data_IF_986790154575
#
_entry.id   IF_986790154575
#
_cell.length_a   1.000
_cell.length_b   1.000
_cell.length_c   1.000
_cell.angle_alpha   90.00
_cell.angle_beta   90.00
_cell.angle_gamma   90.00
#
_symmetry.space_group_name_H-M   'P 1'
#
loop_
_entity.id
_entity.type
_entity.pdbx_description
1 polymer ?
#
# COMPACT_ATOMS: atom_id res chain seq x y z
N UNK A 1 -31.05 -20.21 -27.42
CA UNK A 1 -30.22 -19.02 -27.11
C UNK A 1 -30.37 -18.70 -26.16
N UNK A 2 -29.72 -19.21 -25.27
CA UNK A 2 -29.73 -18.88 -23.59
C UNK A 2 -28.77 -17.27 -23.24
N UNK A 3 -29.43 -16.32 -22.61
CA UNK A 3 -28.66 -15.13 -22.65
C UNK A 3 -27.85 -15.06 -21.54
N UNK A 4 -26.53 -14.70 -21.90
CA UNK A 4 -25.00 -14.67 -21.50
C UNK A 4 -25.10 -13.87 -19.81
N UNK A 5 -26.33 -12.95 -19.90
CA UNK A 5 -26.69 -11.72 -18.65
C UNK A 5 -27.34 -12.35 -17.52
N UNK A 6 -27.67 -13.89 -18.27
CA UNK A 6 -28.78 -14.63 -16.74
C UNK A 6 -27.45 -15.29 -15.83
N UNK A 7 -26.64 -15.64 -16.69
CA UNK A 7 -25.62 -16.33 -15.94
C UNK A 7 -24.68 -15.86 -14.86
N UNK A 8 -24.00 -14.17 -15.17
CA UNK A 8 -23.43 -13.06 -14.13
C UNK A 8 -24.33 -12.80 -12.72
N UNK A 9 -25.55 -13.33 -12.73
CA UNK A 9 -26.49 -13.00 -11.54
C UNK A 9 -26.66 -14.07 -10.45
N UNK A 10 -26.49 -15.23 -11.01
CA UNK A 10 -26.42 -16.45 -10.22
C UNK A 10 -24.99 -17.14 -9.49
N UNK A 11 -24.09 -16.08 -9.72
CA UNK A 11 -22.76 -16.91 -8.70
C UNK A 11 -22.60 -16.10 -7.62
N UNK A 12 -23.29 -15.65 -7.31
CA UNK A 12 -23.36 -14.73 -5.51
C UNK A 12 -24.12 -15.95 -4.25
N UNK A 13 -23.57 -15.72 -4.05
CA UNK A 13 -24.15 -16.37 -2.39
C UNK A 13 -23.48 -18.04 -2.31
N UNK A 14 -22.69 -18.66 -1.62
CA UNK A 14 -22.48 -19.62 -0.47
C UNK A 14 -21.14 -19.07 0.27
N UNK A 15 -21.75 -18.93 1.15
CA UNK A 15 -20.73 -18.60 2.33
C UNK A 15 -20.78 -19.75 3.29
N UNK A 16 -19.55 -20.35 3.10
CA UNK A 16 -18.95 -21.57 4.26
C UNK A 16 -18.79 -21.06 5.54
N UNK A 17 -19.29 -21.04 6.59
CA UNK A 17 -18.38 -20.81 7.92
C UNK A 17 -17.84 -22.20 7.85
N UNK A 18 -16.59 -21.80 8.37
CA UNK A 18 -15.74 -22.34 9.01
C UNK A 18 -15.62 -22.05 10.72
N UNK A 19 -15.51 -23.22 11.69
CA UNK A 19 -15.17 -22.25 13.37
C UNK A 19 -13.54 -22.84 13.15
N UNK A 20 -13.27 -21.77 13.91
CA UNK A 20 -11.80 -21.91 14.04
C UNK A 20 -11.74 -22.05 15.54
N UNK A 21 -10.25 -23.14 15.69
CA UNK A 21 -9.52 -23.66 16.84
C UNK A 21 -8.69 -23.42 17.11
N UNK A 22 -8.55 -22.51 18.66
CA UNK A 22 -6.95 -22.09 18.81
C UNK A 22 -5.66 -23.17 19.42
N UNK A 23 -4.95 -22.99 18.51
CA UNK A 23 -3.05 -23.38 19.03
C UNK A 23 -2.60 -22.68 19.50
N UNK A 24 -2.11 -22.49 20.83
CA UNK A 24 -1.31 -21.76 21.33
C UNK A 24 -0.07 -21.87 20.77
N UNK A 25 1.36 -21.34 19.93
CA UNK A 25 2.75 -21.37 19.91
C UNK A 25 3.10 -20.46 20.80
N UNK A 26 3.83 -21.19 21.83
CA UNK A 26 5.15 -20.16 23.17
C UNK A 26 6.02 -19.85 22.23
N UNK A 27 5.89 -18.41 22.30
CA UNK A 27 6.95 -17.41 21.41
C UNK A 27 7.98 -17.11 22.32
N UNK A 28 9.44 -17.34 21.44
CA UNK A 28 10.67 -16.74 21.81
C UNK A 28 10.28 -15.14 21.61
N UNK A 29 10.77 -14.63 23.21
CA UNK A 29 11.08 -13.12 23.25
C UNK A 29 11.73 -12.22 22.26
N UNK A 30 12.14 -11.62 21.23
CA UNK A 30 13.28 -10.83 20.50
C UNK A 30 14.06 -10.25 21.49
N UNK A 31 15.36 -10.50 21.03
CA UNK A 31 16.71 -9.49 21.72
C UNK A 31 16.03 -7.69 21.70
N UNK A 32 16.21 -6.99 23.31
CA UNK A 32 15.93 -5.70 23.19
C UNK A 32 16.49 -4.83 22.39
N UNK A 33 17.61 -5.03 21.96
CA UNK A 33 18.81 -3.95 21.51
C UNK A 33 18.77 -3.13 20.38
N UNK A 34 17.60 -4.20 19.71
CA UNK A 34 17.41 -2.95 17.88
C UNK A 34 16.44 -1.94 18.46
N UNK A 35 17.49 -0.33 18.48
CA UNK A 35 16.64 0.50 17.95
C UNK A 35 16.13 0.85 16.99
N UNK A 36 14.76 1.36 17.32
CA UNK A 36 13.72 1.33 16.35
C UNK A 36 14.09 3.08 15.62
N UNK A 37 15.17 2.97 14.58
CA UNK A 37 15.17 4.06 13.83
C UNK A 37 13.83 4.76 13.74
N UNK A 38 13.37 5.89 14.13
CA UNK A 38 12.39 7.03 13.77
C UNK A 38 12.31 7.06 12.08
N UNK A 39 11.03 7.03 11.85
CA UNK A 39 10.21 7.29 10.42
C UNK A 39 11.72 7.78 9.69
N UNK A 40 12.46 7.93 9.00
CA UNK A 40 13.67 8.53 7.81
C UNK A 40 12.20 10.60 7.44
N UNK A 41 12.65 11.52 8.02
CA UNK A 41 12.00 12.55 7.56
C UNK A 41 13.16 12.17 5.89
N UNK A 42 12.26 13.27 4.95
CA UNK A 42 13.14 12.68 3.68
C UNK A 42 14.66 14.18 3.87
N UNK A 43 15.43 13.39 4.48
CA UNK A 43 16.25 14.71 4.64
C UNK A 43 17.59 13.38 3.83
N UNK A 44 18.75 13.95 2.99
CA UNK A 44 19.71 13.66 2.13
C UNK A 44 20.30 12.42 2.82
N UNK A 45 20.16 11.14 2.38
CA UNK A 45 20.93 10.55 2.24
C UNK A 45 21.81 11.10 1.54
N UNK A 46 23.21 10.78 1.85
CA UNK A 46 24.47 11.09 1.08
C UNK A 46 24.36 9.80 0.09
N UNK A 47 24.64 10.29 -1.45
CA UNK A 47 24.29 10.21 -2.59
C UNK A 47 23.13 9.46 -3.67
N UNK A 48 21.81 9.79 -2.70
CA UNK A 48 20.54 9.74 -3.75
C UNK A 48 20.69 11.34 -4.50
N UNK A 49 20.59 10.65 -5.98
CA UNK A 49 20.59 11.90 -7.03
C UNK A 49 19.04 12.71 -6.48
N UNK A 50 19.42 14.19 -6.07
CA UNK A 50 18.02 15.15 -6.04
C UNK A 50 17.65 15.21 -7.29
N UNK A 51 16.30 14.93 -7.52
CA UNK A 51 15.82 15.16 -8.80
C UNK A 51 15.39 16.89 -8.72
N UNK A 52 15.86 17.60 -10.24
CA UNK A 52 15.51 18.91 -10.35
C UNK A 52 13.74 18.77 -10.55
N UNK A 53 13.34 20.11 -10.31
CA UNK A 53 11.62 19.62 -11.01
C UNK A 53 10.81 20.39 -9.70
N UNK A 54 9.89 21.32 -9.84
CA UNK A 54 8.56 22.04 -8.94
C UNK A 54 7.93 20.37 -8.61
N UNK A 55 7.72 19.25 -8.76
CA UNK A 55 7.14 17.79 -8.11
C UNK A 55 8.09 17.13 -7.17
N UNK A 56 7.07 16.74 -6.42
CA UNK A 56 7.36 15.83 -5.29
C UNK A 56 8.12 14.49 -6.03
N UNK A 57 9.31 14.12 -5.94
CA UNK A 57 9.65 13.01 -6.33
C UNK A 57 9.19 11.43 -5.70
N UNK A 58 9.04 10.66 -6.46
CA UNK A 58 8.69 9.33 -6.30
C UNK A 58 10.02 8.54 -5.56
N UNK A 59 9.93 8.52 -4.50
CA UNK A 59 10.87 7.78 -3.25
C UNK A 59 10.46 6.51 -2.61
N UNK A 60 8.90 5.74 -2.86
CA UNK A 60 9.01 4.14 -2.96
C UNK A 60 7.75 4.05 -3.55
N UNK A 61 7.13 2.46 -3.71
CA UNK A 61 6.50 1.91 -4.31
C UNK A 61 6.28 0.56 -3.70
N UNK A 62 4.67 0.39 -3.67
CA UNK A 62 3.81 -1.10 -3.33
C UNK A 62 4.86 -1.79 -4.62
N UNK A 63 4.90 -3.35 -3.83
CA UNK A 63 4.82 -4.63 -5.48
C UNK A 63 3.15 -5.28 -5.15
N UNK A 64 2.65 -5.40 -5.81
CA UNK A 64 1.44 -6.18 -6.16
C UNK A 64 1.96 -7.32 -6.96
N UNK A 65 1.89 -8.79 -6.39
CA UNK A 65 2.10 -10.02 -7.42
C UNK A 65 0.42 -11.18 -7.56
N UNK A 66 -0.48 -11.05 -6.06
CA UNK A 66 -1.17 -11.58 -5.76
C UNK A 66 -2.55 -11.26 -5.76
N UNK A 67 -2.97 -9.53 -6.11
CA UNK A 67 -4.31 -9.17 -6.39
C UNK A 67 -4.67 -9.15 -7.42
N UNK A 68 -6.51 -9.84 -7.46
CA UNK A 68 -7.41 -10.45 -8.20
C UNK A 68 -7.52 -9.17 -9.36
N UNK A 69 -7.06 -8.10 -9.53
CA UNK A 69 -7.94 -7.06 -10.17
C UNK A 69 -6.56 -6.34 -11.35
N UNK A 70 -5.64 -6.48 -10.91
CA UNK A 70 -4.45 -6.99 -11.76
C UNK A 70 -4.11 -7.68 -12.47
N UNK A 71 -3.49 -7.73 -13.79
CA UNK A 71 -2.35 -9.06 -13.87
C UNK A 71 -1.45 -9.36 -13.06
N UNK A 72 -0.58 -10.30 -13.18
CA UNK A 72 0.66 -10.77 -12.26
C UNK A 72 1.41 -10.80 -13.39
N UNK A 73 2.56 -10.36 -13.48
CA UNK A 73 3.36 -10.72 -14.45
C UNK A 73 4.34 -11.57 -14.97
N UNK A 74 3.99 -12.79 -13.90
CA UNK A 74 4.53 -14.20 -13.86
C UNK A 74 6.58 -14.10 -13.74
N UNK A 75 6.99 -12.92 -12.72
CA UNK A 75 8.52 -12.82 -12.93
C UNK A 75 9.28 -13.89 -12.24
N UNK A 76 10.02 -14.08 -12.15
CA UNK A 76 11.25 -14.82 -11.46
C UNK A 76 12.39 -13.50 -10.72
N UNK A 77 13.19 -14.79 -9.95
CA UNK A 77 14.02 -13.87 -9.40
C UNK A 77 15.19 -12.89 -10.25
N UNK A 78 15.36 -13.07 -11.76
CA UNK A 78 16.23 -12.17 -12.62
C UNK A 78 15.38 -10.91 -13.40
N UNK A 79 13.66 -11.36 -13.23
CA UNK A 79 12.77 -10.16 -13.58
C UNK A 79 12.37 -9.29 -12.16
N UNK A 80 12.66 -9.54 -11.31
CA UNK A 80 12.15 -8.51 -10.14
C UNK A 80 13.51 -8.22 -9.74
N UNK A 81 14.50 -8.83 -9.64
CA UNK A 81 16.58 -8.12 -9.68
C UNK A 81 16.50 -7.33 -10.77
N UNK A 82 15.77 -7.00 -11.99
CA UNK A 82 16.43 -6.00 -12.90
C UNK A 82 15.25 -4.89 -12.28
N UNK A 83 13.91 -5.04 -12.14
CA UNK A 83 12.78 -4.25 -11.64
C UNK A 83 13.81 -3.67 -10.71
N UNK A 84 14.10 -4.17 -9.31
CA UNK A 84 14.87 -3.24 -8.05
C UNK A 84 15.90 -2.72 -9.13
N UNK A 85 16.55 -2.77 -9.63
CA UNK A 85 17.50 -1.95 -10.51
C UNK A 85 16.75 -0.63 -10.91
N UNK A 86 15.95 -0.67 -11.87
CA UNK A 86 15.62 0.09 -12.35
C UNK A 86 14.29 1.14 -10.66
N UNK A 87 13.95 0.74 -10.13
CA UNK A 87 13.19 1.39 -9.35
C UNK A 87 14.58 2.72 -8.39
N UNK A 88 15.76 1.48 -8.40
CA UNK A 88 17.13 2.31 -7.55
C UNK A 88 17.40 3.35 -8.78
N UNK A 89 17.35 3.21 -10.19
CA UNK A 89 17.71 4.18 -11.08
C UNK A 89 17.10 5.16 -11.09
N UNK A 90 16.02 5.44 -10.45
CA UNK A 90 15.07 6.91 -10.34
C UNK A 90 14.85 7.01 -8.92
N UNK A 91 15.39 6.86 -7.88
CA UNK A 91 15.67 7.34 -6.74
C UNK A 91 14.55 6.80 -5.15
N UNK A 92 14.01 5.58 -5.56
CA UNK A 92 13.15 4.80 -4.86
C UNK A 92 13.88 4.26 -4.24
N UNK A 93 14.06 4.38 -2.86
CA UNK A 93 14.57 3.81 -1.61
C UNK A 93 13.84 2.82 -0.56
N UNK A 94 12.17 2.82 -0.82
CA UNK A 94 11.39 2.21 -0.38
C UNK A 94 10.53 1.02 -1.13
N UNK A 95 10.58 0.09 -0.90
CA UNK A 95 9.45 -1.36 -1.73
C UNK A 95 8.02 -1.50 -0.15
N UNK A 96 7.36 -1.55 -0.92
CA UNK A 96 6.50 -2.36 0.08
C UNK A 96 5.50 -3.30 -0.42
N UNK A 97 5.96 -4.71 0.07
CA UNK A 97 5.11 -5.81 -0.39
C UNK A 97 3.15 -5.34 -0.01
N UNK A 98 2.36 -5.12 -0.56
CA UNK A 98 1.00 -4.33 -0.45
C UNK A 98 0.32 -5.21 0.12
N UNK A 99 0.45 -6.92 0.47
CA UNK A 99 -0.12 -7.74 1.05
C UNK A 99 0.53 -8.92 1.34
N UNK A 100 1.06 -9.86 2.39
CA UNK A 100 1.76 -10.81 2.54
C UNK A 100 0.56 -11.84 2.10
N UNK A 101 -0.76 -11.55 1.94
CA UNK A 101 -1.38 -12.84 1.32
C UNK A 101 -2.96 -11.87 0.91
N UNK A 102 -3.81 -12.42 0.18
CA UNK A 102 -4.87 -12.20 -0.25
C UNK A 102 -5.81 -13.12 -0.28
N UNK A 103 -6.70 -13.29 0.56
CA UNK A 103 -7.89 -14.76 0.92
C UNK A 103 -6.72 -16.25 0.54
N UNK A 104 -6.89 -16.69 -0.64
CA UNK A 104 -5.75 -18.16 -0.06
C UNK A 104 -4.68 -17.76 -0.86
N UNK A 105 -4.44 -16.81 -1.75
CA UNK A 105 -3.12 -16.80 -2.13
C UNK A 105 -2.23 -15.71 -0.89
N UNK A 106 -0.74 -16.21 -0.88
CA UNK A 106 -0.13 -15.93 -0.39
C UNK A 106 1.26 -15.40 -0.81
N UNK A 107 2.29 -14.79 -0.19
CA UNK A 107 3.57 -14.17 -0.66
C UNK A 107 4.43 -15.13 -0.02
N UNK A 108 4.61 -15.62 0.90
CA UNK A 108 5.47 -16.74 1.74
C UNK A 108 4.61 -17.67 2.10
N UNK A 109 5.04 -18.89 2.63
CA UNK A 109 4.74 -20.57 2.98
C UNK A 109 4.63 -20.31 4.18
N UNK A 110 3.31 -19.38 4.75
CA UNK A 110 2.93 -19.30 6.01
C UNK A 110 2.16 -20.42 6.57
N UNK A 111 2.48 -21.18 8.05
CA UNK A 111 2.46 -22.24 8.69
C UNK A 111 0.56 -22.18 8.88
N UNK A 112 0.63 -20.80 9.57
CA UNK A 112 -0.75 -20.46 9.90
C UNK A 112 -1.61 -20.33 8.81
N UNK A 113 -1.76 -19.86 7.82
CA UNK A 113 -2.53 -19.58 6.61
C UNK A 113 -2.30 -20.77 5.52
N UNK A 114 -1.87 -21.78 5.82
CA UNK A 114 -1.63 -23.04 4.81
C UNK A 114 -2.74 -23.86 5.91
N UNK A 115 -2.63 -23.74 6.71
CA UNK A 115 -3.85 -24.76 8.09
C UNK A 115 -5.34 -24.35 7.57
N UNK A 116 -5.07 -23.02 7.29
CA UNK A 116 -6.49 -22.07 7.05
C UNK A 116 -7.27 -22.42 5.24
N UNK A 117 -6.18 -23.34 4.57
CA UNK A 117 -6.55 -23.28 3.27
C UNK A 117 -5.87 -22.85 2.38
N UNK A 118 -4.72 -22.15 2.52
CA UNK A 118 -4.29 -21.12 1.57
C UNK A 118 -3.29 -21.99 0.70
N UNK A 119 -3.02 -21.61 -0.42
CA UNK A 119 -2.08 -22.03 -1.48
C UNK A 119 -0.72 -21.68 -1.31
N UNK A 120 -0.02 -23.04 -1.31
CA UNK A 120 1.24 -23.19 -1.20
C UNK A 120 1.86 -21.83 -2.10
N UNK A 121 2.44 -20.96 -1.67
CA UNK A 121 3.06 -20.28 -3.02
C UNK A 121 4.45 -20.98 -3.95
N UNK A 122 4.84 -20.75 -5.04
CA UNK A 122 5.67 -21.06 -5.63
C UNK A 122 6.95 -20.91 -5.46
N UNK A 123 7.33 -19.50 -4.94
CA UNK A 123 8.20 -18.41 -4.51
C UNK A 123 7.93 -17.49 -3.32
N UNK A 124 9.46 -17.74 -2.33
CA UNK A 124 8.64 -17.18 -0.95
C UNK A 124 9.33 -15.64 -1.39
N UNK A 125 8.29 -14.98 -2.09
CA UNK A 125 8.40 -13.63 -2.44
C UNK A 125 9.29 -12.59 -1.07
N UNK A 126 8.83 -12.58 -0.26
CA UNK A 126 8.92 -12.22 1.27
C UNK A 126 10.68 -11.87 1.47
N UNK A 127 11.30 -13.27 1.21
CA UNK A 127 12.33 -13.59 1.28
C UNK A 127 13.40 -12.73 0.28
N UNK A 128 12.77 -13.24 -0.87
CA UNK A 128 13.32 -12.51 -2.63
C UNK A 128 13.18 -10.92 -2.30
N UNK A 129 12.11 -9.98 -1.79
CA UNK A 129 12.11 -8.71 -1.63
C UNK A 129 12.82 -8.54 -0.77
N UNK A 130 13.22 -8.74 0.77
CA UNK A 130 14.09 -8.64 1.73
C UNK A 130 15.19 -8.52 1.20
N UNK A 131 16.10 -9.74 0.14
CA UNK A 131 17.62 -10.12 -0.32
C UNK A 131 17.55 -8.75 -1.41
N UNK A 132 16.66 -8.62 -2.08
CA UNK A 132 16.88 -7.82 -3.17
C UNK A 132 17.10 -6.10 -2.84
N UNK A 133 16.14 -6.00 -1.72
CA UNK A 133 16.17 -4.52 -1.25
C UNK A 133 17.53 -4.40 -0.20
N UNK A 134 17.93 -5.64 0.20
CA UNK A 134 19.64 -5.25 1.25
C UNK A 134 20.73 -5.33 -0.28
N UNK A 135 20.83 -5.87 -1.62
CA UNK A 135 21.08 -5.69 -2.55
C UNK A 135 21.48 -4.57 -2.93
N UNK A 136 19.91 -3.68 -2.85
CA UNK A 136 20.48 -2.28 -3.73
C UNK A 136 19.91 -1.02 -2.80
N UNK A 137 20.18 -1.29 -1.37
CA UNK A 137 20.24 -0.53 -0.29
C UNK A 137 18.91 0.06 0.24
N UNK A 138 17.91 -0.40 -0.16
CA UNK A 138 16.65 0.03 0.12
C UNK A 138 16.03 -0.72 1.37
N UNK A 139 14.70 -0.57 1.76
CA UNK A 139 14.26 -0.51 3.26
C UNK A 139 13.33 -1.40 2.21
N UNK A 140 12.74 -3.06 2.86
CA UNK A 140 11.07 -3.04 2.72
C UNK A 140 10.66 -2.78 3.60
N UNK A 141 9.48 -2.88 3.45
CA UNK A 141 7.87 -2.45 4.21
C UNK A 141 7.07 -3.84 3.80
N UNK A 142 6.55 -4.43 5.10
CA UNK A 142 5.20 -5.90 4.72
C UNK A 142 3.81 -5.35 5.12
N UNK A 143 3.02 -5.54 3.95
CA UNK A 143 1.97 -5.05 3.88
C UNK A 143 0.97 -6.60 4.78
N UNK A 144 0.30 -6.45 5.95
CA UNK A 144 -0.61 -7.56 6.58
C UNK A 144 -1.12 -8.65 5.58
N UNK A 145 -1.84 -9.46 5.83
CA UNK A 145 -2.90 -10.59 5.54
C UNK A 145 -3.81 -9.61 5.37
N UNK A 146 -4.73 -9.61 4.61
CA UNK A 146 -6.07 -9.25 3.83
C UNK A 146 -6.90 -10.78 3.62
N UNK A 147 -7.78 -11.07 4.28
CA UNK A 147 -8.34 -12.17 4.32
C UNK A 147 -9.27 -11.98 3.27
N UNK A 148 -10.31 -10.46 2.70
CA UNK A 148 -10.97 -10.16 1.95
C UNK A 148 -12.51 -9.84 1.96
N UNK A 149 -12.73 -10.59 3.51
CA UNK A 149 -13.73 -10.29 4.67
C UNK A 149 -14.24 -8.74 4.37
N UNK A 150 -13.47 -8.04 5.01
CA UNK A 150 -13.81 -6.78 4.69
C UNK A 150 -14.19 -5.50 3.96
N UNK A 151 -14.12 -6.41 2.39
CA UNK A 151 -14.80 -5.94 1.45
C UNK A 151 -16.11 -6.49 1.24
N UNK A 152 -16.48 -7.40 1.59
CA UNK A 152 -18.25 -8.30 2.01
C UNK A 152 -18.59 -7.06 2.95
N UNK A 153 -17.85 -7.19 4.23
CA UNK A 153 -19.01 -6.80 5.83
C UNK A 153 -18.62 -5.51 5.70
N UNK A 154 -17.87 -4.30 5.48
CA UNK A 154 -17.30 -3.47 5.32
C UNK A 154 -16.96 -3.07 6.94
N UNK A 155 -16.40 -4.43 7.63
CA UNK A 155 -16.06 -4.70 9.42
C UNK A 155 -14.70 -5.64 9.21
N UNK A 156 -13.63 -4.58 9.82
CA UNK A 156 -12.54 -4.77 9.53
C UNK A 156 -12.27 -5.64 10.94
N UNK A 157 -13.12 -6.47 11.77
CA UNK A 157 -12.41 -6.53 13.23
C UNK A 157 -11.74 -7.87 13.05
N UNK A 158 -12.28 -9.13 11.85
CA UNK A 158 -11.39 -10.08 11.51
C UNK A 158 -10.34 -10.41 11.09
N UNK A 159 -9.61 -9.16 10.54
CA UNK A 159 -8.69 -8.74 9.74
C UNK A 159 -7.36 -8.87 11.23
N UNK A 160 -7.87 -8.68 12.37
CA UNK A 160 -7.16 -8.51 13.83
C UNK A 160 -6.79 -10.06 13.87
N UNK A 161 -8.10 -11.05 14.09
CA UNK A 161 -7.81 -12.12 14.59
C UNK A 161 -6.82 -12.90 13.67
N UNK A 162 -6.71 -13.04 12.46
CA UNK A 162 -5.99 -13.19 11.26
C UNK A 162 -4.46 -12.93 11.46
N UNK A 163 -4.28 -11.53 11.66
CA UNK A 163 -2.88 -11.10 11.27
C UNK A 163 -2.23 -10.89 12.98
N UNK A 164 -2.70 -11.61 13.96
CA UNK A 164 -1.80 -11.90 15.05
C UNK A 164 -1.12 -12.98 15.37
N UNK A 165 -1.47 -13.75 14.21
CA UNK A 165 -0.26 -15.23 13.87
C UNK A 165 0.50 -14.51 12.81
N UNK A 166 -0.18 -13.86 11.46
CA UNK A 166 0.55 -13.67 10.98
C UNK A 166 2.09 -12.68 11.01
N UNK A 167 1.39 -11.25 11.93
CA UNK A 167 2.76 -10.67 12.29
C UNK A 167 4.17 -11.37 13.20
N UNK A 168 3.27 -12.29 14.23
CA UNK A 168 4.84 -13.17 14.78
C UNK A 168 5.45 -13.46 13.64
N UNK A 169 4.75 -15.01 12.65
CA UNK A 169 5.03 -15.48 11.59
C UNK A 169 6.10 -14.44 10.84
N UNK A 170 5.74 -13.48 10.61
CA UNK A 170 6.30 -12.80 9.75
C UNK A 170 8.07 -12.39 10.21
N UNK A 171 7.87 -11.59 11.77
CA UNK A 171 8.94 -10.88 12.31
C UNK A 171 9.91 -11.87 12.54
N UNK A 172 9.44 -13.39 12.99
CA UNK A 172 10.12 -14.61 13.06
C UNK A 172 10.96 -14.98 12.04
N UNK A 173 10.15 -15.22 10.64
CA UNK A 173 10.96 -15.31 9.63
C UNK A 173 11.65 -14.48 8.96
N UNK A 174 11.48 -13.37 9.09
CA UNK A 174 12.08 -12.10 8.41
C UNK A 174 12.29 -11.13 8.81
N UNK A 175 11.61 -10.29 9.29
CA UNK A 175 12.02 -8.93 9.75
C UNK A 175 13.37 -8.93 11.12
N UNK A 176 13.32 -10.11 11.62
CA UNK A 176 14.31 -10.18 12.84
C UNK A 176 15.72 -10.58 12.28
N UNK A 177 15.64 -11.24 10.90
CA UNK A 177 16.73 -11.56 10.15
C UNK A 177 17.34 -10.64 8.97
N UNK A 178 16.85 -9.98 8.40
CA UNK A 178 17.23 -8.95 7.21
C UNK A 178 17.35 -7.68 7.73
N UNK A 179 18.40 -7.10 7.60
CA UNK A 179 18.52 -5.50 7.91
C UNK A 179 17.44 -4.74 6.91
N UNK A 180 17.03 -5.09 6.00
CA UNK A 180 16.85 -4.23 4.49
C UNK A 180 14.86 -4.10 5.23
N UNK A 181 14.41 -5.14 6.27
CA UNK A 181 13.09 -4.91 6.93
C UNK A 181 13.01 -3.44 7.31
N UNK A 182 11.87 -2.54 6.84
CA UNK A 182 12.16 -1.12 7.85
C UNK A 182 11.07 -0.77 8.26
N UNK A 183 9.53 -1.73 8.18
CA UNK A 183 8.63 -1.06 8.76
C UNK A 183 7.41 -2.07 8.27
N UNK A 184 6.10 -1.55 8.44
CA UNK A 184 4.46 -2.46 8.44
C UNK A 184 3.76 -1.57 7.71
N UNK A 185 3.22 -2.58 6.63
CA UNK A 185 1.92 -1.19 5.96
C UNK A 185 0.83 -2.28 6.77
N UNK A 186 0.07 -1.65 7.33
CA UNK A 186 -1.31 -2.06 8.06
C UNK A 186 -2.39 -1.82 6.75
N UNK A 187 -2.36 -3.27 6.09
CA UNK A 187 -2.97 -3.64 4.68
C UNK A 187 -4.24 -3.23 4.58
N UNK A 188 -5.37 -2.60 5.64
CA UNK A 188 -6.29 -2.47 5.02
C UNK A 188 -6.44 -1.26 4.53
N UNK A 189 -7.25 -1.66 2.99
CA UNK A 189 -7.70 -0.50 2.73
C UNK A 189 -9.34 0.57 3.04
N UNK A 190 -9.28 1.37 3.71
CA UNK A 190 -10.08 1.88 4.25
C UNK A 190 -10.52 3.10 3.56
N UNK A 191 -11.99 3.39 3.87
CA UNK A 191 -12.79 4.73 3.42
C UNK A 191 -12.87 4.98 4.73
N UNK A 192 -13.36 6.47 5.14
CA UNK A 192 -13.83 7.36 6.16
C UNK A 192 -14.89 6.40 7.22
N UNK A 193 -15.61 5.54 6.16
CA UNK A 193 -16.84 4.80 6.47
C UNK A 193 -16.86 3.29 6.95
N UNK A 194 -15.30 2.66 6.65
CA UNK A 194 -15.22 1.31 7.33
C UNK A 194 -15.12 1.43 9.37
N UNK A 195 -15.96 0.47 9.23
CA UNK A 195 -16.31 0.03 10.34
C UNK A 195 -15.44 -0.92 11.16
N UNK A 196 -15.17 -0.41 12.64
CA UNK A 196 -13.80 -1.28 13.29
C UNK A 196 -12.57 -0.38 12.68
N UNK A 197 -12.18 -0.06 12.06
CA UNK A 197 -10.78 0.38 11.34
C UNK A 197 -9.98 1.03 12.45
N UNK A 198 -10.46 1.90 13.40
CA UNK A 198 -9.57 2.88 14.46
C UNK A 198 -9.19 1.37 15.33
N UNK A 199 -10.43 0.53 15.64
CA UNK A 199 -9.66 -0.37 16.78
C UNK A 199 -8.93 -1.43 16.34
N UNK A 200 -9.17 -1.91 15.01
CA UNK A 200 -8.44 -2.79 14.05
C UNK A 200 -6.70 -1.87 13.98
N UNK A 201 -6.95 -1.22 13.57
CA UNK A 201 -5.30 -0.27 13.18
C UNK A 201 -4.82 -0.28 14.73
N UNK A 202 -5.41 0.28 15.52
CA UNK A 202 -4.37 0.36 16.60
C UNK A 202 -4.49 -1.10 17.20
N UNK A 203 -5.36 -2.19 17.26
CA UNK A 203 -4.52 -3.82 17.57
C UNK A 203 -3.50 -4.06 16.77
N UNK A 204 -3.41 -4.22 15.73
CA UNK A 204 -2.57 -4.33 14.24
C UNK A 204 -1.06 -3.44 14.61
N UNK A 205 -1.43 -2.46 14.78
CA UNK A 205 -0.12 -1.66 15.09
C UNK A 205 0.58 -1.78 16.16
N UNK A 206 0.11 -2.08 17.31
CA UNK A 206 0.78 -1.71 18.97
C UNK A 206 1.43 -3.38 18.51
N UNK A 207 1.01 -4.70 17.86
CA UNK A 207 1.31 -5.72 17.73
C UNK A 207 2.56 -5.65 16.62
N UNK A 208 2.86 -4.95 15.90
CA UNK A 208 3.77 -4.43 14.74
C UNK A 208 4.25 -4.41 15.56
N UNK A 209 4.72 -3.07 16.37
CA UNK A 209 5.34 -2.47 16.94
C UNK A 209 6.19 -3.20 18.07
N UNK A 210 5.27 -4.14 18.90
CA UNK A 210 5.61 -4.38 20.12
C UNK A 210 6.65 -5.35 19.45
N UNK A 211 6.53 -6.24 18.36
CA UNK A 211 7.36 -7.55 17.98
C UNK A 211 8.87 -7.40 17.56
N UNK A 212 8.62 -5.63 17.28
CA UNK A 212 9.61 -5.58 16.24
C UNK A 212 10.40 -4.23 16.83
N UNK A 213 10.23 -3.88 18.19
CA UNK A 213 11.00 -3.19 18.83
C UNK A 213 10.86 -1.78 18.45
N UNK A 214 8.96 -1.31 17.92
CA UNK A 214 9.28 0.08 17.45
C UNK A 214 9.37 0.38 16.08
N UNK A 215 9.77 -0.77 15.27
CA UNK A 215 9.71 0.10 13.81
C UNK A 215 8.22 0.36 13.73
N UNK A 216 8.32 1.27 12.52
CA UNK A 216 7.59 2.48 11.75
C UNK A 216 6.53 1.31 11.13
N UNK A 217 5.22 2.06 11.12
CA UNK A 217 3.64 1.57 11.00
C UNK A 217 3.18 2.71 9.89
N UNK A 218 2.06 2.30 9.20
CA UNK A 218 1.77 3.16 7.75
C UNK A 218 0.24 2.53 7.36
N UNK A 219 -0.68 3.29 7.29
CA UNK A 219 -1.74 3.24 6.34
C UNK A 219 -2.00 3.75 4.87
N UNK A 220 -2.53 3.06 3.76
CA UNK A 220 -2.86 4.01 2.65
C UNK A 220 -4.63 4.02 2.31
N UNK A 221 -5.05 4.82 2.89
CA UNK A 221 -6.61 4.84 2.27
C UNK A 221 -6.80 5.52 1.50
N UNK A 222 -8.21 5.54 0.99
CA UNK A 222 -8.38 6.42 -0.05
C UNK A 222 -9.32 7.80 0.30
N UNK A 223 -9.27 8.82 -0.64
CA UNK A 223 -9.89 10.07 -0.19
C UNK A 223 -11.79 9.74 -1.01
N UNK A 224 -12.68 9.56 -0.79
CA UNK A 224 -13.99 9.75 -1.80
C UNK A 224 -14.16 10.86 -2.13
N UNK A 225 -13.31 11.38 -3.39
CA UNK A 225 -13.65 12.21 -3.89
C UNK A 225 -15.20 12.28 -5.10
N UNK A 226 -14.85 13.31 -5.93
CA UNK A 226 -15.83 12.99 -6.94
C UNK A 226 -15.64 11.85 -8.25
N UNK A 227 -14.65 11.47 -8.17
CA UNK A 227 -14.09 10.28 -9.27
C UNK A 227 -14.55 8.97 -8.34
N UNK A 228 -14.68 8.92 -7.15
CA UNK A 228 -15.13 7.82 -5.98
C UNK A 228 -16.79 7.68 -6.55
N UNK A 229 -17.35 8.69 -6.94
CA UNK A 229 -18.88 8.27 -7.79
C UNK A 229 -18.41 7.57 -9.03
N UNK A 230 -17.58 8.24 -9.81
CA UNK A 230 -17.63 7.43 -11.16
C UNK A 230 -16.94 5.79 -10.96
N UNK A 231 -16.12 5.75 -10.38
CA UNK A 231 -15.81 4.26 -9.57
C UNK A 231 -16.63 3.26 -9.26
N UNK A 232 -17.76 3.85 -8.95
CA UNK A 232 -18.59 3.02 -7.99
C UNK A 232 -19.77 2.43 -9.42
N UNK A 233 -19.64 2.85 -10.72
CA UNK A 233 -20.52 2.20 -11.58
C UNK A 233 -21.66 3.36 -11.51
N UNK A 234 -21.92 4.43 -11.33
CA UNK A 234 -22.98 5.38 -11.29
C UNK A 234 -23.87 4.76 -10.41
N UNK A 235 -23.53 4.07 -9.36
CA UNK A 235 -24.22 4.32 -8.37
C UNK A 235 -24.38 5.56 -7.48
N UNK A 236 -23.48 5.58 -6.88
CA UNK A 236 -23.31 7.30 -6.25
C UNK A 236 -23.55 8.37 -7.35
N UNK A 237 -24.27 9.67 -6.93
CA UNK A 237 -23.94 10.86 -7.62
C UNK A 237 -23.06 11.48 -7.24
N UNK A 238 -22.75 12.58 -8.26
CA UNK A 238 -21.59 13.66 -7.54
C UNK A 238 -21.94 14.44 -6.26
N UNK A 239 -23.13 13.96 -6.12
CA UNK A 239 -23.34 14.69 -4.61
C UNK A 239 -23.01 14.48 -3.52
N UNK A 240 -22.82 12.75 -3.71
CA UNK A 240 -22.70 11.97 -2.77
C UNK A 240 -21.00 11.92 -2.44
N UNK A 241 -20.09 12.37 -3.31
CA UNK A 241 -18.84 12.76 -3.19
C UNK A 241 -18.84 13.82 -1.50
N UNK A 242 -17.58 13.32 -0.84
CA UNK A 242 -17.39 13.90 0.03
C UNK A 242 -16.67 15.19 -0.19
N UNK A 243 -17.44 16.03 0.73
CA UNK A 243 -16.18 17.77 1.13
C UNK A 243 -15.19 17.74 1.69
N UNK A 244 -14.59 18.33 1.03
CA UNK A 244 -12.79 18.68 1.92
C UNK A 244 -13.19 18.91 3.23
N UNK A 245 -14.73 19.90 3.85
CA UNK A 245 -14.99 19.61 5.31
C UNK A 245 -15.40 18.67 6.25
N UNK A 246 -16.29 18.04 5.50
CA UNK A 246 -16.70 16.73 6.08
C UNK A 246 -15.77 15.34 6.37
N UNK A 247 -14.33 15.75 4.97
CA UNK A 247 -13.02 15.04 4.99
C UNK A 247 -12.21 15.16 6.48
N UNK A 248 -12.11 16.36 6.71
CA UNK A 248 -11.42 16.71 8.00
C UNK A 248 -11.95 16.68 9.41
N UNK A 249 -12.95 16.63 9.02
CA UNK A 249 -13.80 16.14 10.48
C UNK A 249 -13.26 15.01 10.72
N UNK A 250 -13.60 13.88 9.93
CA UNK A 250 -13.88 12.45 10.18
C UNK A 250 -12.41 11.74 10.04
N UNK A 251 -11.63 11.92 9.33
CA UNK A 251 -10.13 11.86 9.67
C UNK A 251 -9.44 12.62 10.50
N UNK A 252 -9.96 13.62 11.05
CA UNK A 252 -9.41 14.16 12.26
C UNK A 252 -10.08 12.82 13.14
N UNK A 253 -11.04 12.80 13.85
CA UNK A 253 -11.61 11.33 14.42
C UNK A 253 -10.61 10.19 13.98
N UNK A 254 -10.33 9.61 13.03
CA UNK A 254 -9.85 8.46 13.30
C UNK A 254 -7.73 8.27 13.48
N UNK A 255 -7.59 9.65 13.09
CA UNK A 255 -6.06 10.25 13.20
C UNK A 255 -6.23 10.29 14.64
N UNK A 256 -6.94 10.65 15.53
CA UNK A 256 -6.84 10.61 17.07
C UNK A 256 -6.71 9.55 17.48
N UNK A 257 -7.68 9.00 16.53
CA UNK A 257 -7.79 7.27 17.70
C UNK A 257 -6.15 6.28 17.00
N UNK A 258 -5.75 6.62 15.88
CA UNK A 258 -4.88 6.00 15.32
C UNK A 258 -3.16 6.43 16.00
N UNK A 259 -3.21 7.66 16.18
CA UNK A 259 -1.60 8.07 15.68
C UNK A 259 -0.63 7.55 16.62
N UNK A 260 -1.05 6.77 17.65
CA UNK A 260 -0.24 6.44 18.71
C UNK A 260 0.59 4.81 18.01
N UNK A 261 -0.32 4.20 17.28
CA UNK A 261 0.07 3.30 16.52
C UNK A 261 0.03 3.09 15.21
N UNK A 262 0.08 4.11 14.56
CA UNK A 262 0.30 4.58 13.26
C UNK A 262 1.12 5.57 12.67
N UNK A 263 2.27 5.31 12.17
CA UNK A 263 3.18 6.48 11.81
C UNK A 263 3.51 7.40 10.58
N UNK A 264 2.48 7.04 9.84
CA UNK A 264 2.47 7.40 8.64
C UNK A 264 1.09 7.39 7.72
N UNK A 265 0.31 7.84 7.80
CA UNK A 265 -0.31 7.88 6.19
C UNK A 265 -0.14 8.47 4.83
N UNK A 266 -0.59 7.55 4.04
CA UNK A 266 -0.23 7.69 1.86
C UNK A 266 -1.82 7.67 1.92
N UNK A 267 -2.03 8.89 1.81
CA UNK A 267 -3.88 8.65 1.01
C UNK A 267 -3.36 8.32 -0.57
N UNK A 268 -4.27 7.47 -1.28
CA UNK A 268 -4.63 7.30 -2.19
C UNK A 268 -5.34 8.41 -3.22
N UNK A 269 -4.64 8.57 -4.50
CA UNK A 269 -5.52 10.19 -4.87
C UNK A 269 -5.81 9.54 -6.26
N UNK A 270 -6.38 8.30 -6.42
CA UNK A 270 -7.27 7.76 -7.48
C UNK A 270 -8.68 8.39 -7.89
N UNK A 271 -9.21 8.80 -6.58
CA UNK A 271 -10.81 9.03 -6.13
C UNK A 271 -11.09 10.70 -6.21
N UNK A 272 -9.92 11.18 -5.95
CA UNK A 272 -10.26 12.91 -6.62
C UNK A 272 -10.19 13.47 -7.77
N UNK A 273 -10.41 14.18 -7.87
CA UNK A 273 -10.06 15.32 -9.18
C UNK A 273 -9.17 16.23 -9.31
N UNK A 274 -8.88 16.36 -10.10
CA UNK A 274 -7.05 16.89 -10.22
C UNK A 274 -7.70 18.30 -10.13
N UNK A 275 -8.52 19.03 -9.92
CA UNK A 275 -8.97 20.45 -9.13
C UNK A 275 -9.65 20.22 -7.89
N UNK A 276 -9.56 19.11 -7.27
CA UNK A 276 -9.71 18.91 -6.09
C UNK A 276 -8.55 18.29 -5.62
N UNK A 277 -7.17 18.34 -5.81
CA UNK A 277 -5.79 17.66 -5.38
C UNK A 277 -5.34 18.82 -3.95
N UNK A 278 -5.10 19.79 -4.23
CA UNK A 278 -4.67 21.21 -3.43
C UNK A 278 -5.55 21.27 -2.45
N UNK A 279 -7.02 20.80 -2.17
CA UNK A 279 -7.79 20.96 -0.87
C UNK A 279 -7.81 19.92 -0.40
N UNK A 280 -7.51 18.69 -1.11
CA UNK A 280 -7.76 17.75 0.28
C UNK A 280 -6.20 17.06 0.58
N UNK A 281 -4.78 17.78 -0.11
CA UNK A 281 -4.00 17.41 0.14
C UNK A 281 -3.42 18.51 1.36
N UNK A 282 -3.68 19.66 1.22
CA UNK A 282 -3.76 20.63 2.66
C UNK A 282 -4.72 20.45 3.64
N UNK A 283 -5.45 19.93 3.66
CA UNK A 283 -6.27 19.57 4.93
C UNK A 283 -5.24 17.98 5.06
N UNK A 284 -5.10 16.70 4.74
CA UNK A 284 -4.40 15.57 4.84
C UNK A 284 -2.84 15.84 5.59
N UNK A 285 -2.07 16.96 5.08
CA UNK A 285 -1.30 17.49 5.77
C UNK A 285 -1.57 18.51 7.07
N UNK A 286 -2.03 18.66 6.88
CA UNK A 286 -2.77 19.45 8.59
C UNK A 286 -2.94 18.90 9.45
N UNK A 287 -3.74 17.45 9.08
CA UNK A 287 -4.48 16.79 10.01
C UNK A 287 -3.05 16.09 10.88
N UNK A 288 -1.85 15.30 9.48
CA UNK A 288 -0.77 14.29 9.73
C UNK A 288 0.28 15.34 11.22
N UNK A 289 0.40 16.85 10.30
CA UNK A 289 1.19 17.98 11.05
C UNK A 289 0.35 17.54 13.13
N UNK A 290 -0.83 18.09 12.78
CA UNK A 290 -2.10 17.72 14.51
C UNK A 290 -1.20 16.83 14.75
N UNK A 291 -1.09 15.46 14.63
CA UNK A 291 -0.94 14.89 15.14
C UNK A 291 0.34 13.68 15.45
N UNK A 292 1.19 14.43 14.43
CA UNK A 292 2.41 14.41 14.80
C UNK A 292 3.03 13.06 13.69
N UNK A 293 2.31 12.36 12.97
CA UNK A 293 2.03 11.68 11.57
C UNK A 293 2.79 12.21 10.33
N UNK A 294 3.59 11.14 9.59
CA UNK A 294 4.25 12.04 8.23
C UNK A 294 2.78 11.68 7.45
N UNK A 295 3.12 12.49 6.65
CA UNK A 295 1.97 12.87 5.81
C UNK A 295 2.82 12.12 4.01
N UNK A 296 2.41 11.27 3.44
CA UNK A 296 2.55 10.57 2.36
C UNK A 296 1.57 10.59 1.31
N UNK A 297 1.96 10.72 0.13
CA UNK A 297 1.06 10.60 -0.98
C UNK A 297 0.79 8.79 -1.59
N UNK A 298 -0.01 8.55 -2.29
CA UNK A 298 0.12 7.37 -2.97
C UNK A 298 -0.44 7.71 -4.12
N UNK A 299 0.39 8.63 -5.37
CA UNK A 299 0.12 8.77 -6.06
C UNK A 299 0.12 7.31 -7.15
N UNK A 300 -1.13 7.03 -7.61
CA UNK A 300 -1.28 5.93 -9.12
C UNK A 300 -0.71 6.33 -9.43
N UNK A 301 -0.15 5.26 -9.80
CA UNK A 301 0.53 5.30 -11.60
C UNK A 301 0.19 5.08 -12.79
N UNK A 302 -1.46 4.14 -12.64
CA UNK A 302 -2.36 4.42 -13.56
C UNK A 302 -3.90 4.89 -13.58
N UNK A 303 -4.22 4.97 -14.50
CA UNK A 303 -5.41 5.57 -15.58
C UNK A 303 -6.95 5.24 -14.83
N UNK A 304 -7.43 5.91 -13.96
CA UNK A 304 -8.92 5.67 -13.96
C UNK A 304 -10.32 6.11 -14.79
N UNK A 305 -9.31 7.10 -15.25
CA UNK A 305 -10.57 8.05 -16.42
C UNK A 305 -10.56 7.79 -17.90
N UNK A 306 -9.99 6.04 -17.35
CA UNK A 306 -9.99 5.37 -19.37
C UNK A 306 -11.18 4.11 -19.10
N UNK A 307 -11.88 3.65 -20.21
CA UNK A 307 -12.88 2.92 -20.37
C UNK A 307 -12.05 1.71 -20.08
N UNK A 308 -11.16 1.55 -20.42
CA UNK A 308 -10.34 0.17 -19.37
C UNK A 308 -9.48 0.30 -18.55
N UNK A 309 -9.46 -0.15 -16.97
CA UNK A 309 -9.17 0.46 -15.98
C UNK A 309 -7.50 -0.49 -15.93
N UNK A 310 -6.69 0.79 -15.06
CA UNK A 310 -5.55 -0.49 -14.62
C UNK A 310 -4.54 -0.12 -15.87
N UNK A 311 -4.75 1.24 -16.63
CA UNK A 311 -3.40 1.29 -17.34
C UNK A 311 -2.76 2.23 -17.15
N UNK A 312 -1.19 2.31 -17.50
CA UNK A 312 -0.23 3.42 -16.95
C UNK A 312 -0.84 4.73 -17.31
N UNK A 313 -0.71 5.74 -16.73
CA UNK A 313 -1.40 6.91 -15.91
C UNK A 313 -0.39 7.81 -17.55
N UNK A 314 -0.91 8.96 -18.13
CA UNK A 314 -0.18 9.70 -18.85
C UNK A 314 0.62 10.73 -17.44
N UNK A 315 2.06 10.86 -17.74
CA UNK A 315 3.23 11.61 -17.21
C UNK A 315 2.55 12.98 -16.49
N UNK A 316 1.54 13.37 -17.48
CA UNK A 316 1.07 15.31 -17.35
C UNK A 316 0.02 14.74 -15.88
N UNK A 317 -0.29 13.75 -15.99
CA UNK A 317 -1.53 13.52 -14.66
C UNK A 317 -0.89 13.56 -13.95
N UNK A 318 0.57 12.55 -13.89
CA UNK A 318 1.11 12.04 -12.83
C UNK A 318 2.13 13.25 -11.65
N UNK A 319 2.37 13.87 -12.93
CA UNK A 319 3.40 15.30 -12.55
C UNK A 319 2.59 16.56 -11.96
N UNK A 320 0.80 16.30 -12.24
CA UNK A 320 0.16 17.21 -11.64
C UNK A 320 -0.10 16.96 -9.83
N UNK A 321 -0.50 15.59 -9.48
CA UNK A 321 -0.43 14.87 -8.67
C UNK A 321 1.02 15.25 -7.98
N UNK A 322 2.06 14.99 -8.12
CA UNK A 322 3.36 15.44 -7.56
C UNK A 322 3.60 16.61 -7.53
N UNK A 323 3.47 17.67 -7.82
CA UNK A 323 3.70 18.85 -7.82
C UNK A 323 2.34 19.41 -7.03
N UNK A 324 1.26 19.18 -6.96
CA UNK A 324 0.33 19.43 -5.64
C UNK A 324 0.13 18.77 -4.28
N UNK A 325 1.61 17.41 -4.05
CA UNK A 325 1.79 16.78 -3.12
C UNK A 325 3.02 18.17 -2.59
N UNK A 326 3.65 18.35 -3.30
CA UNK A 326 4.99 19.18 -3.10
C UNK A 326 4.46 20.59 -2.70
N UNK A 327 3.43 20.99 -3.47
CA UNK A 327 3.07 22.68 -3.02
C UNK A 327 2.31 22.43 -1.46
N UNK A 328 2.02 21.42 -1.33
CA UNK A 328 1.00 21.35 0.27
C UNK A 328 2.13 20.34 1.04
N UNK A 329 3.50 20.27 0.95
CA UNK A 329 4.25 20.23 1.73
C UNK A 329 4.35 18.68 2.45
N UNK A 330 4.19 17.84 1.51
CA UNK A 330 3.91 16.34 1.74
C UNK A 330 5.69 15.93 2.25
N UNK A 331 5.62 14.63 3.00
CA UNK A 331 6.90 14.14 3.16
C UNK A 331 7.75 13.58 2.42
N UNK A 332 6.49 12.78 1.92
CA UNK A 332 6.89 11.64 1.04
C UNK A 332 5.81 11.11 -0.23
N UNK A 333 6.70 10.82 -1.35
CA UNK A 333 5.45 10.04 -2.48
C UNK A 333 6.06 8.78 -2.71
N UNK A 334 5.12 8.25 -2.57
CA UNK A 334 5.18 6.41 -3.07
C UNK A 334 3.99 6.21 -3.77
N UNK A 335 4.12 5.24 -4.40
CA UNK A 335 3.01 4.72 -5.62
C UNK A 335 2.57 3.31 -6.17
N UNK A 336 1.64 3.44 -6.59
CA UNK A 336 0.56 2.24 -6.83
C UNK A 336 0.77 2.13 -8.23
N UNK A 337 1.45 1.45 -9.08
CA UNK A 337 2.95 0.93 -8.33
C UNK A 337 3.79 0.58 -9.56
N UNK A 338 5.02 1.19 -9.36
CA UNK A 338 6.20 0.67 -10.22
C UNK A 338 6.19 -0.49 -11.32
N UNK A 339 5.91 -1.88 -10.53
CA UNK A 339 6.00 -2.73 -11.65
C UNK A 339 5.63 -2.97 -12.96
N UNK A 340 4.28 -3.09 -12.63
CA UNK A 340 2.71 -3.14 -13.50
C UNK A 340 2.90 -1.41 -14.58
N UNK A 341 2.81 -0.24 -13.73
CA UNK A 341 2.85 0.69 -14.27
C UNK A 341 3.35 1.75 -14.96
N UNK A 342 4.75 1.25 -14.48
CA UNK A 342 5.87 2.42 -14.74
C UNK A 342 7.35 1.82 -15.66
N UNK A 343 7.34 0.52 -14.80
CA UNK A 343 8.38 -0.06 -15.16
C UNK A 343 8.65 -0.22 -16.76
N UNK A 344 9.72 -0.11 -16.77
CA UNK A 344 10.42 -0.43 -19.03
C UNK A 344 9.98 -1.73 -19.01
N UNK A 345 10.23 -2.30 -18.08
CA UNK A 345 9.64 -3.85 -18.81
C UNK A 345 8.58 -5.01 -17.86
N UNK A 346 7.35 -3.72 -18.06
CA UNK A 346 6.47 -4.17 -17.70
C UNK A 346 5.42 -4.68 -18.89
N UNK A 347 4.56 -5.66 -18.91
CA UNK A 347 3.78 -5.76 -19.90
C UNK A 347 3.07 -4.93 -20.57
N UNK A 348 3.24 -3.88 -19.91
CA UNK A 348 1.73 -2.56 -20.74
C UNK A 348 3.19 -1.77 -21.07
N UNK A 349 3.58 -1.71 -22.69
CA UNK A 349 4.29 -0.97 -23.20
C UNK A 349 4.65 0.61 -22.96
N UNK A 350 3.83 0.98 -22.05
CA UNK A 350 3.14 2.68 -21.16
C UNK A 350 4.09 3.01 -20.21
N UNK A 351 3.99 1.82 -20.06
CA UNK A 351 4.23 1.96 -18.38
C UNK A 351 6.55 2.42 -18.35
N UNK A 352 6.95 1.78 -19.75
CA UNK A 352 8.52 2.38 -19.96
C UNK A 352 7.84 3.75 -20.40
N UNK A 353 7.27 4.45 -21.55
CA UNK A 353 7.63 5.25 -21.58
C UNK A 353 6.78 6.09 -20.36
N UNK A 354 6.28 6.30 -19.80
CA UNK A 354 6.00 6.61 -18.31
C UNK A 354 7.35 6.98 -17.46
N UNK A 355 8.36 5.93 -17.85
CA UNK A 355 9.34 5.88 -16.91
C UNK A 355 10.66 6.84 -17.25
N UNK A 356 10.59 6.83 -18.58
CA UNK A 356 11.28 8.18 -19.39
C UNK A 356 10.51 9.27 -19.49
N UNK A 357 9.92 9.85 -19.31
CA UNK A 357 9.42 10.79 -19.17
C UNK A 357 9.35 11.42 -18.07
N UNK A 358 9.36 10.12 -16.49
CA UNK A 358 9.60 10.62 -15.56
C UNK A 358 11.30 10.82 -15.07
N UNK A 359 11.82 10.34 -16.06
CA UNK A 359 13.28 10.76 -15.93
C UNK A 359 13.91 12.00 -16.75
N UNK A 360 13.24 12.03 -18.14
CA UNK A 360 13.07 13.77 -18.25
C UNK A 360 12.77 14.53 -17.74
N UNK A 361 11.35 14.76 -16.98
CA UNK A 361 11.64 15.37 -16.02
C UNK A 361 12.45 15.90 -14.99
N UNK A 362 12.97 14.88 -14.46
CA UNK A 362 13.89 15.08 -13.06
C UNK A 362 14.96 15.36 -13.22
N UNK A 363 15.32 15.15 -14.64
CA UNK A 363 16.74 15.33 -15.18
C UNK A 363 17.68 14.15 -14.59
N UNK A 364 17.10 12.86 -15.00
CA UNK A 364 17.86 11.46 -13.87
C UNK A 364 18.49 11.04 -15.59
N UNK A 365 19.98 10.79 -15.29
CA UNK A 365 20.18 10.28 -16.31
C UNK A 365 20.03 8.48 -16.59
#
# INVERSE_FOLDING_TARGET
MTDRRSFLKKAGIVAAAAAASPFAIEAMRPDPGRNAEALPKSGNAAGLLVPKGNALPITGTFLDEISHDIPHQNWGEKEWDRDFQHMKAIGIDTVIDIRCGYRKFITYPSPYLLKQGAYMPSVDLIDLFCRLAEKYGMKFWLGLYDSGRYWDTGDMSYEVEANKYVIDEIWERYGSKYGSFGGWYLSGEISRATKGAIDSFRAMGRQCKEVSGGLPTFISPWIDGKKAVAASGGKLSKAEAVSVEQHEKEWNEIFDGIHEYVDACAFQDGHIDYDELDAFFSVNKKLADRYGMQCWTNAETFDRDMPIKFLPIKFDKLRMKLEAAKRCGYDKAITFEFSHFMSPQSAYPQAGHLYDRYKEYFEIA
#
